data_IF_658703120173
#
_entry.id   IF_658703120173
#
_cell.length_a   1.000
_cell.length_b   1.000
_cell.length_c   1.000
_cell.angle_alpha   90.00
_cell.angle_beta   90.00
_cell.angle_gamma   90.00
#
_symmetry.space_group_name_H-M   'P 1'
#
loop_
_entity.id
_entity.type
_entity.pdbx_description
1 polymer ?
#
# COMPACT_ATOMS: atom_id res chain seq x y z
N UNK A 1 -43.70 -2.22 -17.41
CA UNK A 1 -42.97 -2.47 -16.17
C UNK A 1 -41.76 -2.81 -16.47
N UNK A 2 -40.70 -2.82 -16.44
CA UNK A 2 -40.52 -1.85 -15.49
C UNK A 2 -38.64 -2.38 -14.59
N UNK A 3 -37.53 -2.76 -15.39
CA UNK A 3 -36.93 -2.59 -15.13
C UNK A 3 -36.13 -1.95 -14.49
N UNK A 4 -35.82 -2.13 -13.02
CA UNK A 4 -35.35 -1.09 -12.41
C UNK A 4 -33.93 -1.16 -12.99
N UNK A 5 -33.61 0.05 -13.15
CA UNK A 5 -31.51 0.02 -13.89
C UNK A 5 -30.66 -0.02 -12.38
N UNK A 6 -31.55 -0.44 -11.42
CA UNK A 6 -29.95 -0.60 -10.10
C UNK A 6 -29.68 -1.92 -9.19
N UNK A 7 -29.68 -3.17 -10.13
CA UNK A 7 -29.02 -3.84 -9.63
C UNK A 7 -28.13 -4.35 -10.69
N UNK A 8 -26.94 -3.45 -10.76
CA UNK A 8 -25.72 -3.67 -11.37
C UNK A 8 -25.12 -4.57 -10.21
N UNK A 9 -25.12 -6.49 -10.52
CA UNK A 9 -24.66 -7.10 -9.69
C UNK A 9 -23.00 -6.72 -10.07
N UNK A 10 -22.22 -6.48 -8.97
CA UNK A 10 -20.77 -7.10 -9.14
C UNK A 10 -20.03 -7.47 -9.03
N UNK A 11 -20.17 -8.24 -10.35
CA UNK A 11 -19.24 -9.15 -11.11
C UNK A 11 -17.91 -8.73 -10.38
N UNK A 12 -16.71 -10.03 -10.37
CA UNK A 12 -15.18 -9.71 -9.89
C UNK A 12 -14.82 -9.26 -11.28
N UNK A 13 -14.22 -8.80 -11.69
CA UNK A 13 -13.15 -8.21 -12.77
C UNK A 13 -13.32 -9.34 -13.82
N UNK A 14 -13.78 -9.90 -15.21
CA UNK A 14 -13.64 -11.17 -15.70
C UNK A 14 -12.27 -11.19 -15.95
N UNK A 15 -11.87 -12.40 -15.23
CA UNK A 15 -10.41 -12.81 -15.32
C UNK A 15 -9.68 -13.26 -16.52
N UNK A 16 -9.09 -11.91 -16.80
CA UNK A 16 -8.43 -12.29 -18.36
C UNK A 16 -7.66 -13.69 -18.35
N UNK A 17 -7.99 -14.33 -19.36
CA UNK A 17 -7.49 -16.02 -19.96
C UNK A 17 -5.80 -15.90 -19.30
N UNK A 18 -4.80 -14.54 -19.15
CA UNK A 18 -3.47 -15.29 -19.04
C UNK A 18 -3.23 -15.31 -17.73
N UNK A 19 -4.67 -14.93 -16.75
CA UNK A 19 -3.97 -14.47 -15.08
C UNK A 19 -4.49 -16.32 -14.63
N UNK A 20 -3.05 -16.82 -13.72
CA UNK A 20 -2.97 -17.84 -13.09
C UNK A 20 -3.87 -18.27 -12.29
N UNK A 21 -4.62 -19.33 -12.30
CA UNK A 21 -5.79 -19.87 -11.51
C UNK A 21 -5.11 -20.31 -9.93
N UNK A 22 -5.70 -19.79 -8.95
CA UNK A 22 -4.95 -20.40 -7.82
C UNK A 22 -5.98 -19.94 -6.33
N UNK A 23 -6.06 -20.87 -5.83
CA UNK A 23 -7.02 -19.89 -4.13
C UNK A 23 -6.41 -19.79 -3.73
N UNK A 24 -5.34 -19.76 -3.39
CA UNK A 24 -4.16 -18.64 -2.76
C UNK A 24 -2.96 -18.08 -3.39
N UNK A 25 -2.57 -17.59 -2.88
CA UNK A 25 -1.29 -16.67 -3.24
C UNK A 25 0.19 -17.80 -3.59
N UNK A 26 0.18 -18.79 -2.73
CA UNK A 26 0.75 -20.16 -3.40
C UNK A 26 1.12 -20.36 -4.52
N UNK A 27 -0.13 -20.06 -5.58
CA UNK A 27 -0.52 -20.03 -7.01
C UNK A 27 0.55 -19.26 -7.79
N UNK A 28 0.95 -18.19 -7.39
CA UNK A 28 1.43 -17.07 -7.61
C UNK A 28 2.59 -16.87 -8.84
N UNK A 29 2.39 -16.87 -9.82
CA UNK A 29 3.83 -17.21 -10.99
C UNK A 29 4.62 -16.01 -10.92
N UNK A 30 6.15 -16.15 -10.36
CA UNK A 30 6.95 -15.62 -10.54
C UNK A 30 7.53 -14.89 -11.92
N UNK A 31 7.27 -13.79 -12.68
CA UNK A 31 7.64 -13.69 -14.05
C UNK A 31 8.89 -13.17 -14.29
N UNK A 32 9.32 -12.73 -13.31
CA UNK A 32 10.57 -11.26 -13.61
C UNK A 32 11.25 -11.40 -12.68
N UNK A 33 12.96 -11.68 -12.05
CA UNK A 33 13.55 -11.04 -11.09
C UNK A 33 14.41 -10.61 -11.54
N UNK A 34 15.00 -9.02 -10.73
CA UNK A 34 16.21 -8.42 -11.01
C UNK A 34 17.29 -8.08 -9.98
N UNK A 35 18.51 -8.30 -10.24
CA UNK A 35 19.76 -9.09 -9.16
C UNK A 35 19.56 -10.06 -8.34
N UNK A 36 20.51 -10.04 -7.32
CA UNK A 36 20.37 -11.41 -6.47
C UNK A 36 20.28 -10.57 -5.46
N UNK A 37 19.62 -11.22 -4.24
CA UNK A 37 19.47 -11.24 -2.80
C UNK A 37 21.03 -11.03 -2.17
N UNK A 38 21.40 -10.19 -1.52
CA UNK A 38 22.50 -10.33 -0.83
C UNK A 38 21.96 -10.45 0.87
N UNK A 39 22.72 -12.00 0.79
CA UNK A 39 22.31 -12.36 2.58
C UNK A 39 23.69 -12.37 2.82
N UNK A 40 24.04 -11.50 4.15
CA UNK A 40 25.00 -10.76 4.75
C UNK A 40 25.16 -12.29 5.86
N UNK A 41 26.43 -12.57 6.41
CA UNK A 41 26.92 -13.36 7.66
C UNK A 41 26.46 -13.10 8.78
N UNK A 42 25.94 -12.29 8.91
CA UNK A 42 25.25 -11.96 10.25
C UNK A 42 24.04 -11.83 10.14
N UNK A 43 23.20 -11.54 11.77
CA UNK A 43 22.13 -11.93 11.97
C UNK A 43 21.39 -10.69 11.34
N UNK A 44 20.36 -10.70 10.50
CA UNK A 44 19.55 -9.67 10.03
C UNK A 44 18.62 -8.89 11.11
N UNK A 45 18.82 -8.01 11.71
CA UNK A 45 17.72 -7.39 12.80
C UNK A 45 16.03 -7.16 12.35
N UNK A 46 15.32 -7.18 12.84
CA UNK A 46 14.15 -6.71 11.94
C UNK A 46 14.19 -4.95 11.98
N UNK A 47 13.05 -4.63 10.42
CA UNK A 47 13.40 -3.27 10.82
C UNK A 47 12.93 -2.20 11.84
N UNK A 48 12.17 -2.64 12.47
CA UNK A 48 11.81 -1.79 13.70
C UNK A 48 13.35 -1.50 14.74
N UNK A 49 14.14 -2.77 14.56
CA UNK A 49 14.89 -3.09 15.59
C UNK A 49 15.87 -1.87 15.60
N UNK A 50 15.85 -2.00 13.93
CA UNK A 50 17.15 -1.20 13.00
C UNK A 50 16.90 0.79 13.57
N UNK A 51 15.64 0.83 13.35
CA UNK A 51 14.98 2.34 13.19
C UNK A 51 15.17 2.46 14.82
N UNK A 52 14.67 1.67 15.95
CA UNK A 52 14.54 2.76 17.66
C UNK A 52 16.36 2.51 17.89
N UNK A 53 17.51 1.79 16.85
CA UNK A 53 18.98 1.58 17.55
C UNK A 53 18.95 3.62 16.91
N UNK A 54 18.18 4.15 15.98
CA UNK A 54 18.69 5.31 15.59
C UNK A 54 17.90 6.74 16.62
N UNK A 55 16.76 6.02 17.44
CA UNK A 55 15.78 6.70 17.96
C UNK A 55 14.83 7.03 17.44
N UNK A 56 14.71 6.56 15.66
CA UNK A 56 14.19 6.96 14.86
C UNK A 56 12.67 6.80 14.53
N UNK A 57 12.04 5.90 15.34
CA UNK A 57 10.77 5.51 15.25
C UNK A 57 10.12 5.11 16.93
N UNK A 58 8.96 5.89 17.16
CA UNK A 58 8.46 5.51 18.47
C UNK A 58 6.79 5.04 18.18
N UNK A 59 6.30 4.09 18.76
CA UNK A 59 5.70 2.78 18.54
C UNK A 59 4.72 3.31 19.82
N UNK A 60 5.19 3.66 20.97
CA UNK A 60 4.22 3.70 22.22
C UNK A 60 3.63 4.82 22.02
N UNK A 61 3.86 6.05 21.55
CA UNK A 61 2.97 7.33 21.73
C UNK A 61 2.12 6.82 20.22
N UNK A 62 2.64 6.54 19.20
CA UNK A 62 1.67 6.30 17.93
C UNK A 62 0.62 5.26 18.93
N UNK A 63 0.90 4.63 19.06
CA UNK A 63 -0.34 3.31 19.75
C UNK A 63 -1.14 4.06 20.96
N UNK A 64 -0.86 4.95 21.53
CA UNK A 64 -2.00 5.93 22.01
C UNK A 64 -2.49 7.23 21.54
N UNK A 65 -2.02 7.59 20.34
CA UNK A 65 -2.92 8.70 19.54
C UNK A 65 -3.89 7.72 18.72
N UNK A 66 -3.59 6.43 18.12
CA UNK A 66 -4.17 5.95 17.04
C UNK A 66 -4.51 4.35 17.06
N UNK A 67 -4.03 3.65 18.17
CA UNK A 67 -4.27 2.37 18.84
C UNK A 67 -3.29 1.46 18.07
N UNK A 68 -3.09 0.20 18.04
CA UNK A 68 -2.16 -0.86 17.14
C UNK A 68 -1.92 -0.73 15.29
N UNK A 69 -1.14 -0.60 14.95
CA UNK A 69 -0.59 -0.57 13.57
C UNK A 69 0.33 1.25 13.05
N UNK A 70 0.03 1.28 14.09
CA UNK A 70 0.64 3.51 13.93
C UNK A 70 1.91 3.42 14.63
N UNK A 71 3.00 4.44 13.91
CA UNK A 71 4.23 4.69 14.32
C UNK A 71 4.23 6.16 13.94
N UNK A 72 5.23 6.77 15.06
CA UNK A 72 5.61 8.08 14.37
C UNK A 72 7.16 7.58 13.85
N UNK A 73 7.54 8.24 12.97
CA UNK A 73 9.01 8.39 12.39
C UNK A 73 9.67 10.01 12.99
N UNK A 74 10.90 9.29 13.15
CA UNK A 74 11.82 10.90 14.22
C UNK A 74 12.70 10.87 13.15
N UNK A 75 13.64 12.13 13.41
CA UNK A 75 15.05 12.24 13.26
C UNK A 75 15.66 12.14 11.63
N UNK A 76 16.05 11.46 11.34
CA UNK A 76 16.87 10.64 10.12
C UNK A 76 16.18 10.05 9.56
N UNK A 77 15.60 8.41 10.20
CA UNK A 77 14.57 8.32 9.69
C UNK A 77 13.37 8.84 8.72
N UNK A 78 12.96 9.85 9.74
CA UNK A 78 11.77 10.84 8.98
C UNK A 78 12.34 11.02 7.74
N UNK A 79 13.50 11.54 8.32
CA UNK A 79 14.10 12.84 6.58
C UNK A 79 13.75 11.66 5.72
N UNK A 80 14.59 10.44 5.67
CA UNK A 80 14.80 9.18 4.66
C UNK A 80 13.57 9.17 4.22
N UNK A 81 12.48 8.89 4.99
CA UNK A 81 11.04 8.59 4.38
C UNK A 81 10.74 9.38 3.76
N UNK A 82 10.92 10.95 3.99
CA UNK A 82 10.45 11.97 2.89
C UNK A 82 11.36 11.74 1.40
N UNK A 83 12.80 11.36 2.30
CA UNK A 83 13.55 11.65 0.64
C UNK A 83 12.80 10.59 -0.21
N UNK A 84 12.50 9.21 0.01
CA UNK A 84 12.52 8.36 -0.93
C UNK A 84 11.12 8.56 -1.02
N UNK A 85 9.77 9.28 -0.92
CA UNK A 85 8.76 9.86 -1.25
C UNK A 85 8.95 10.60 -2.92
N UNK A 86 10.31 11.83 -2.34
CA UNK A 86 10.26 12.85 -3.15
C UNK A 86 11.36 11.91 -4.82
N UNK A 87 11.97 11.12 -4.32
CA UNK A 87 12.85 10.15 -5.15
C UNK A 87 11.73 9.93 -6.04
N UNK A 88 10.62 8.81 -5.60
CA UNK A 88 9.39 7.78 -6.40
C UNK A 88 8.60 9.15 -7.05
N UNK A 89 8.00 10.39 -6.55
CA UNK A 89 7.52 11.31 -7.24
C UNK A 89 8.39 11.78 -8.59
N UNK A 90 9.54 12.31 -8.23
CA UNK A 90 10.15 12.78 -9.34
C UNK A 90 10.46 12.08 -10.21
N UNK A 91 11.02 10.67 -10.06
CA UNK A 91 10.62 9.50 -10.91
C UNK A 91 10.07 9.33 -11.68
N UNK A 92 8.32 9.33 -11.23
CA UNK A 92 6.72 9.22 -11.76
C UNK A 92 6.59 10.59 -12.97
N UNK A 93 7.04 11.73 -11.99
CA UNK A 93 7.31 13.18 -13.11
C UNK A 93 7.77 12.72 -14.44
N UNK A 94 8.94 12.33 -14.18
CA UNK A 94 10.13 12.08 -15.19
C UNK A 94 9.96 10.70 -16.53
N UNK A 95 8.40 10.15 -15.92
CA UNK A 95 7.77 9.18 -17.03
C UNK A 95 6.72 10.11 -17.39
N UNK A 96 6.49 11.20 -17.48
CA UNK A 96 4.90 11.69 -18.24
C UNK A 96 4.12 11.67 -17.12
N UNK A 97 4.13 11.53 -15.78
CA UNK A 97 2.90 11.19 -14.85
C UNK A 97 2.63 13.11 -14.37
N UNK A 98 1.25 13.18 -14.82
CA UNK A 98 0.94 14.40 -13.54
C UNK A 98 0.97 14.23 -11.84
N UNK A 99 2.34 14.68 -11.29
CA UNK A 99 1.93 15.26 -9.33
C UNK A 99 0.48 15.95 -8.99
N UNK A 100 -0.04 15.31 -8.49
CA UNK A 100 -1.21 15.53 -7.91
C UNK A 100 -1.16 15.34 -6.05
N UNK A 101 -1.33 16.50 -5.60
CA UNK A 101 -1.62 16.37 -3.77
C UNK A 101 -3.41 16.04 -3.75
N UNK A 102 -3.85 14.64 -3.53
CA UNK A 102 -5.31 14.99 -3.61
C UNK A 102 -5.91 15.55 -2.45
N UNK A 103 -7.60 15.63 -1.54
CA UNK A 103 -7.92 15.88 0.02
C UNK A 103 -7.96 14.60 0.01
N UNK A 104 -7.07 14.49 1.35
CA UNK A 104 -7.38 13.13 2.52
C UNK A 104 -8.75 12.55 2.67
N UNK A 105 -9.37 13.82 3.64
CA UNK A 105 -10.85 12.88 3.71
C UNK A 105 -11.83 13.32 2.65
N UNK A 106 -12.45 12.33 2.04
CA UNK A 106 -13.74 11.55 1.11
C UNK A 106 -14.94 11.46 1.50
N UNK A 107 -15.59 12.02 1.11
CA UNK A 107 -17.23 11.61 0.96
C UNK A 107 -17.18 9.99 0.42
N UNK A 108 -18.22 9.23 1.52
CA UNK A 108 -18.47 7.95 1.39
C UNK A 108 -19.05 7.12 -0.28
N UNK A 109 -19.83 8.36 -0.98
CA UNK A 109 -19.84 7.77 -1.64
C UNK A 109 -19.10 8.11 -3.15
N UNK A 110 -18.08 8.52 -3.37
CA UNK A 110 -16.73 8.35 -3.85
C UNK A 110 -15.72 7.10 -3.32
N UNK A 111 -15.80 6.63 -2.29
CA UNK A 111 -15.19 5.21 -1.98
C UNK A 111 -15.68 4.34 -2.48
N UNK A 112 -17.10 4.15 -2.59
CA UNK A 112 -18.38 3.50 -2.94
C UNK A 112 -18.33 3.34 -4.32
N UNK A 113 -17.29 4.44 -5.39
CA UNK A 113 -17.09 4.10 -6.87
C UNK A 113 -15.92 3.32 -6.99
N UNK A 114 -14.97 3.54 -5.80
CA UNK A 114 -13.51 2.69 -6.53
C UNK A 114 -13.33 1.57 -5.85
N UNK A 115 -14.15 1.19 -4.83
CA UNK A 115 -13.86 -0.15 -3.73
C UNK A 115 -14.99 -1.47 -4.35
N UNK A 116 -14.39 -2.32 -4.72
CA UNK A 116 -15.15 -3.30 -4.88
C UNK A 116 -15.60 -4.63 -4.49
N UNK A 117 -15.79 -4.43 -3.19
CA UNK A 117 -16.26 -4.50 -2.18
C UNK A 117 -17.17 -3.97 -1.18
N UNK A 118 -18.75 -4.66 -1.81
CA UNK A 118 -19.86 -3.60 -0.97
C UNK A 118 -19.89 -4.20 0.57
N UNK A 119 -19.65 -5.48 0.47
CA UNK A 119 -19.74 -6.65 1.65
C UNK A 119 -18.71 -6.26 3.14
N UNK A 120 -18.06 -5.36 3.25
CA UNK A 120 -17.27 -4.70 4.12
C UNK A 120 -17.64 -3.62 4.61
N UNK A 121 -18.48 -2.51 3.98
CA UNK A 121 -18.98 -1.49 4.41
C UNK A 121 -20.47 -1.39 5.60
N UNK A 122 -20.14 -1.14 6.42
CA UNK A 122 -21.78 -0.87 7.30
C UNK A 122 -22.36 -0.04 6.77
#
# INVERSE_FOLDING_TARGET
AGQDPRHHVHHPADDDPSVPIGPDDSCNVEVQRFGDPVVPDYPIPYHVDIMESFDGIDLDAAGRVSGNGFYYLLGDIARLHEAVLAYARDFMIDKGFTYVIPPFMMHGDVVKGVMSFPKWMP
#
